data_IF_860632033161
#
_entry.id   IF_860632033161
#
_cell.length_a   1.000
_cell.length_b   1.000
_cell.length_c   1.000
_cell.angle_alpha   90.00
_cell.angle_beta   90.00
_cell.angle_gamma   90.00
#
_symmetry.space_group_name_H-M   'P 1'
#
loop_
_entity.id
_entity.type
_entity.pdbx_description
1 polymer ?
#
# COMPACT_ATOMS: atom_id res chain seq x y z
N UNK A 1 -8.19 39.54 -22.86
CA UNK A 1 -7.69 39.17 -21.67
C UNK A 1 -8.07 37.62 -21.18
N UNK A 2 -6.89 36.95 -21.29
CA UNK A 2 -7.18 35.30 -21.11
C UNK A 2 -6.58 35.17 -19.53
N UNK A 3 -8.12 34.31 -19.45
CA UNK A 3 -8.06 34.18 -17.65
C UNK A 3 -7.83 32.74 -17.96
N UNK A 4 -6.62 32.10 -17.49
CA UNK A 4 -5.85 30.85 -16.95
C UNK A 4 -6.21 30.55 -15.69
N UNK A 5 -7.36 29.34 -16.01
CA UNK A 5 -7.57 29.01 -14.71
C UNK A 5 -6.69 27.47 -14.39
N UNK A 6 -5.69 28.05 -13.63
CA UNK A 6 -5.23 26.66 -12.53
C UNK A 6 -6.22 26.13 -12.31
N UNK A 7 -6.47 24.61 -12.47
CA UNK A 7 -7.10 23.60 -12.22
C UNK A 7 -5.87 23.16 -11.63
N UNK A 8 -5.77 22.99 -10.32
CA UNK A 8 -5.28 21.91 -9.29
C UNK A 8 -5.52 20.59 -9.39
N UNK A 9 -4.80 20.19 -10.44
CA UNK A 9 -4.88 18.55 -10.06
C UNK A 9 -5.09 18.01 -8.87
N UNK A 10 -6.32 17.41 -8.23
CA UNK A 10 -6.33 17.04 -6.51
C UNK A 10 -5.33 15.74 -7.10
N UNK A 11 -4.41 15.64 -6.51
CA UNK A 11 -3.54 14.52 -6.73
C UNK A 11 -4.94 13.04 -6.23
N UNK A 12 -5.17 12.43 -7.32
CA UNK A 12 -5.66 11.33 -6.57
C UNK A 12 -4.66 10.48 -5.71
N UNK A 13 -4.98 9.46 -4.88
CA UNK A 13 -4.79 9.30 -3.42
C UNK A 13 -3.59 7.97 -4.12
N UNK A 14 -1.97 8.03 -4.17
CA UNK A 14 -1.55 7.48 -4.84
C UNK A 14 -1.63 5.51 -4.77
N UNK A 15 -1.64 4.67 -5.84
CA UNK A 15 -1.67 3.34 -5.30
C UNK A 15 -0.75 3.25 -4.09
N UNK A 16 0.29 3.45 -3.92
CA UNK A 16 1.39 3.17 -3.19
C UNK A 16 0.25 3.60 -1.49
N UNK A 17 -0.29 4.73 -1.37
CA UNK A 17 -0.77 5.32 -0.40
C UNK A 17 -2.20 4.40 -0.01
N UNK A 18 -2.90 4.25 -1.11
CA UNK A 18 -4.14 2.98 -1.03
C UNK A 18 -4.02 1.65 -0.47
N UNK A 19 -2.23 1.29 -0.82
CA UNK A 19 -1.79 -0.13 0.08
C UNK A 19 -1.39 0.57 1.48
N UNK A 20 -0.76 1.47 1.37
CA UNK A 20 -0.41 1.75 2.98
C UNK A 20 -1.72 2.32 3.91
N UNK A 21 -2.82 2.86 3.36
CA UNK A 21 -4.32 2.71 4.09
C UNK A 21 -4.89 1.42 4.37
N UNK A 22 -5.07 0.59 3.49
CA UNK A 22 -5.50 -0.68 3.64
C UNK A 22 -4.85 -1.04 4.48
N UNK A 23 -3.26 -1.31 4.90
CA UNK A 23 -2.56 -2.46 5.87
C UNK A 23 -2.82 -1.72 7.16
N UNK A 24 -2.62 0.16 7.08
CA UNK A 24 -3.17 0.74 8.50
C UNK A 24 -4.20 0.68 8.61
N UNK A 25 -5.67 0.50 8.26
CA UNK A 25 -6.84 0.19 8.26
C UNK A 25 -7.06 -1.39 8.80
N UNK A 26 -6.04 -2.55 8.69
CA UNK A 26 -6.37 -3.61 9.01
C UNK A 26 -4.85 -4.21 9.62
N UNK A 27 -5.10 -4.33 11.67
CA UNK A 27 -4.31 -4.34 12.22
C UNK A 27 -4.06 -6.26 12.18
N UNK A 28 -4.90 -6.91 11.75
CA UNK A 28 -4.94 -8.28 11.59
C UNK A 28 -3.76 -8.71 10.27
N UNK A 29 -2.81 -8.02 9.43
CA UNK A 29 -2.48 -8.21 8.52
C UNK A 29 -3.01 -8.79 7.00
N UNK A 30 -2.55 -8.33 6.24
CA UNK A 30 -2.86 -8.67 5.27
C UNK A 30 -1.88 -9.47 3.98
N UNK A 31 -2.50 -10.09 2.92
CA UNK A 31 -1.59 -10.96 1.88
C UNK A 31 -1.63 -10.08 0.77
N UNK A 32 -0.59 -9.91 -0.33
CA UNK A 32 -0.68 -9.26 -1.52
C UNK A 32 -1.67 -9.61 -2.18
N UNK A 33 -2.07 -11.12 -2.53
CA UNK A 33 -3.56 -12.25 -2.83
C UNK A 33 -5.27 -10.59 -2.60
N UNK A 34 -4.56 -10.54 -1.49
CA UNK A 34 -5.92 -9.49 -0.83
C UNK A 34 -5.89 -8.59 -1.24
N UNK A 35 -4.86 -7.58 -1.16
CA UNK A 35 -4.71 -6.47 -1.68
C UNK A 35 -4.85 -6.42 -3.54
N UNK A 36 -4.35 -7.08 -4.24
CA UNK A 36 -4.60 -7.25 -5.35
C UNK A 36 -6.32 -7.91 -6.01
N UNK A 37 -7.00 -8.10 -4.77
CA UNK A 37 -8.82 -8.44 -4.99
C UNK A 37 -9.04 -7.32 -4.42
N UNK A 38 -9.02 -6.53 -3.46
CA UNK A 38 -9.52 -5.13 -3.54
C UNK A 38 -9.11 -3.74 -3.40
N UNK A 39 -8.15 -3.88 -4.47
CA UNK A 39 -7.83 -2.52 -4.73
C UNK A 39 -7.33 -3.13 -7.20
N UNK A 40 -7.56 -4.42 -7.17
CA UNK A 40 -7.85 -4.95 -8.87
C UNK A 40 -6.42 -4.40 -9.29
N UNK A 41 -5.32 -4.62 -8.62
CA UNK A 41 -4.53 -3.93 -9.32
C UNK A 41 -3.29 -5.50 -9.58
N UNK A 42 -2.50 -5.08 -10.33
CA UNK A 42 -1.53 -6.30 -10.92
C UNK A 42 -0.46 -6.65 -9.72
N UNK A 43 -0.19 -7.45 -9.76
CA UNK A 43 0.10 -8.55 -8.10
C UNK A 43 2.00 -7.68 -8.37
N UNK A 44 2.64 -7.87 -9.50
CA UNK A 44 3.88 -7.03 -9.63
C UNK A 44 4.18 -5.55 -8.95
N UNK A 45 2.96 -4.83 -9.71
CA UNK A 45 2.98 -3.52 -9.37
C UNK A 45 2.76 -3.20 -7.49
N UNK A 46 1.42 -4.03 -7.24
CA UNK A 46 1.82 -4.62 -5.54
C UNK A 46 2.79 -4.38 -5.22
N UNK A 47 3.94 -5.05 -5.17
CA UNK A 47 4.79 -5.97 -5.13
C UNK A 47 6.00 -5.13 -4.88
N UNK A 48 6.06 -4.33 -5.67
CA UNK A 48 6.82 -2.92 -5.99
C UNK A 48 6.57 -1.92 -5.08
N UNK A 49 5.57 -1.28 -4.58
CA UNK A 49 5.35 -0.59 -3.31
C UNK A 49 5.06 -1.44 -2.30
N UNK A 50 5.08 -2.61 -2.22
CA UNK A 50 5.26 -3.11 -0.88
C UNK A 50 6.80 -2.98 -0.14
N UNK A 51 7.57 -3.60 -1.01
CA UNK A 51 9.38 -3.33 -0.93
C UNK A 51 9.35 -2.06 -0.45
N UNK A 52 8.89 -0.75 -1.26
CA UNK A 52 8.94 0.30 -1.31
C UNK A 52 8.97 0.77 0.78
N UNK A 53 7.72 0.24 0.58
CA UNK A 53 6.55 1.16 1.99
C UNK A 53 7.55 0.26 3.04
N UNK A 54 8.03 -0.96 3.11
CA UNK A 54 9.28 -2.29 3.87
C UNK A 54 10.34 -1.23 4.15
N UNK A 55 10.92 -0.60 3.09
CA UNK A 55 12.22 -0.56 3.16
C UNK A 55 12.31 0.92 3.91
N UNK A 56 10.95 1.96 3.65
CA UNK A 56 10.68 2.82 4.44
C UNK A 56 10.17 2.82 5.77
N UNK A 57 9.86 1.42 6.28
CA UNK A 57 9.72 1.36 7.61
C UNK A 57 8.23 1.51 8.17
N UNK A 58 7.51 1.68 6.90
CA UNK A 58 6.10 2.14 6.89
C UNK A 58 5.02 0.37 7.20
N UNK A 59 5.66 -0.01 6.97
CA UNK A 59 4.80 -1.22 7.00
C UNK A 59 6.45 -2.86 7.36
N UNK A 60 5.61 -3.77 7.83
CA UNK A 60 6.84 -4.89 8.17
C UNK A 60 5.93 -6.11 7.49
N UNK A 61 7.05 -7.02 6.71
CA UNK A 61 6.67 -7.97 6.17
C UNK A 61 7.18 -8.90 7.24
N UNK A 62 5.92 -10.01 7.51
CA UNK A 62 6.44 -11.27 7.88
C UNK A 62 6.41 -12.70 6.94
N UNK A 63 6.92 -13.46 7.27
CA UNK A 63 6.57 -14.50 6.18
C UNK A 63 5.30 -15.55 7.15
N UNK A 64 4.48 -15.94 6.04
CA UNK A 64 3.53 -17.19 6.91
C UNK A 64 4.34 -17.89 7.33
N UNK A 65 3.65 -18.90 8.46
CA UNK A 65 4.09 -19.95 9.08
C UNK A 65 3.99 -21.26 8.07
N UNK A 66 3.34 -21.38 6.94
CA UNK A 66 3.11 -22.29 6.33
C UNK A 66 4.43 -22.57 4.89
N UNK A 67 5.05 -21.09 5.18
CA UNK A 67 5.60 -21.03 3.81
C UNK A 67 5.65 -20.66 2.81
N UNK A 68 4.28 -20.01 2.53
CA UNK A 68 3.82 -19.92 1.08
C UNK A 68 3.38 -18.40 1.74
N UNK A 69 4.09 -17.54 1.51
CA UNK A 69 3.73 -16.30 1.10
C UNK A 69 3.77 -15.14 2.09
N UNK A 70 3.90 -13.95 1.70
CA UNK A 70 4.12 -13.01 2.59
C UNK A 70 2.80 -12.27 3.09
N UNK A 71 2.87 -12.03 4.50
CA UNK A 71 1.82 -11.41 4.90
C UNK A 71 2.13 -9.52 5.60
N UNK A 72 1.78 -8.52 5.49
CA UNK A 72 1.96 -7.64 5.44
C UNK A 72 1.36 -6.83 6.75
N UNK A 73 1.88 -6.64 7.44
CA UNK A 73 1.44 -5.61 9.23
C UNK A 73 1.62 -4.31 9.02
N UNK A 74 0.45 -3.23 9.73
CA UNK A 74 1.02 -1.97 9.84
C UNK A 74 2.48 -2.20 10.62
N UNK A 75 3.50 -0.93 10.43
CA UNK A 75 4.70 -0.84 11.24
C UNK A 75 3.89 0.20 12.43
N UNK A 76 4.34 -0.55 13.57
CA UNK A 76 3.76 -0.08 14.90
C UNK A 76 4.89 1.28 15.45
N UNK A 77 5.19 2.14 14.06
CA UNK A 77 5.65 3.51 14.92
C UNK A 77 4.70 3.77 15.06
N UNK A 78 4.29 3.89 16.92
CA UNK A 78 3.68 4.78 17.20
C UNK A 78 4.71 5.73 17.71
N UNK A 79 4.37 6.49 17.47
CA UNK A 79 4.48 8.10 17.93
C UNK A 79 3.44 8.55 19.08
#
# INVERSE_FOLDING_TARGET
MIKINIISATPGISTQEQILQLIQARHTGITIKEINKILNRPISMIQVYLKDLVAAKAVVSRENRAGVGMIYYPSKNGN
#
